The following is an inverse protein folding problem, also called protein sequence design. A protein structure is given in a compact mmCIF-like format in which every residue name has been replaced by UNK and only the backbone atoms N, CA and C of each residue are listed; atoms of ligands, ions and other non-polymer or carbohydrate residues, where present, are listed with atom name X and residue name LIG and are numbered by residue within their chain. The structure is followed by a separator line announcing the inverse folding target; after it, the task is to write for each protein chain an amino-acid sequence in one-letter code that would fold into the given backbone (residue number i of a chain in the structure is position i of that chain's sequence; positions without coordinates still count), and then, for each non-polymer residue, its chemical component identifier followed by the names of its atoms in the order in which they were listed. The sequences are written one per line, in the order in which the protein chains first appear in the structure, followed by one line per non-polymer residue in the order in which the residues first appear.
data_IF_160541903257
#
_entry.id   IF_160541903257
#
_cell.length_a   1.000
_cell.length_b   1.000
_cell.length_c   1.000
_cell.angle_alpha   90.00
_cell.angle_beta   90.00
_cell.angle_gamma   90.00
#
_symmetry.space_group_name_H-M   'P 1'
#
loop_
_entity.id
_entity.type
_entity.pdbx_description
1 polymer ?
#
# COMPACT_ATOMS: atom_id res chain seq x y z
N UNK A 1 10.93 7.40 8.18
CA UNK A 1 10.32 8.38 8.62
C UNK A 1 9.77 9.55 7.55
N UNK A 2 9.85 10.08 6.45
CA UNK A 2 9.66 10.79 5.45
C UNK A 2 8.68 11.35 4.41
N UNK A 3 8.02 9.64 4.48
CA UNK A 3 6.69 9.90 3.64
C UNK A 3 5.83 10.75 3.65
N UNK A 4 5.37 10.88 4.70
CA UNK A 4 4.19 11.69 5.28
C UNK A 4 4.82 13.35 4.64
N UNK A 5 5.75 14.10 5.27
CA UNK A 5 6.47 14.90 4.95
C UNK A 5 7.03 15.14 3.36
N UNK A 6 7.25 14.68 2.86
CA UNK A 6 7.06 14.35 1.29
C UNK A 6 6.16 14.36 0.10
N UNK A 7 5.18 13.55 0.83
CA UNK A 7 3.87 13.68 -0.08
C UNK A 7 3.30 14.96 0.38
N UNK A 8 3.31 15.51 1.09
CA UNK A 8 2.71 16.82 2.29
C UNK A 8 3.24 17.85 1.12
N UNK A 9 4.88 17.36 1.33
CA UNK A 9 5.31 18.94 0.65
C UNK A 9 5.16 18.56 -1.05
N UNK A 10 5.00 17.60 -1.88
CA UNK A 10 4.26 17.24 -3.22
C UNK A 10 3.11 17.92 -3.21
N UNK A 11 2.41 17.42 -2.41
CA UNK A 11 0.85 17.92 -2.62
C UNK A 11 0.52 19.84 -2.70
N UNK A 12 1.80 20.43 -1.88
CA UNK A 12 1.99 21.73 -2.05
C UNK A 12 2.45 21.97 -3.14
N UNK A 13 3.13 21.75 -3.50
CA UNK A 13 3.88 21.97 -4.92
C UNK A 13 2.93 22.10 -6.12
N UNK A 14 2.50 20.84 -6.04
CA UNK A 14 1.46 20.98 -6.93
C UNK A 14 -0.23 22.06 -6.74
N UNK A 15 -0.67 22.60 -5.53
CA UNK A 15 -1.43 23.35 -5.14
C UNK A 15 -2.58 22.62 -4.86
N UNK A 16 -2.28 21.30 -4.55
CA UNK A 16 -3.01 21.09 -3.81
C UNK A 16 -3.38 20.96 -2.35
N UNK A 17 -4.57 20.47 -1.43
CA UNK A 17 -4.70 20.74 0.16
C UNK A 17 -3.63 19.36 0.41
N UNK A 18 -2.89 19.75 1.46
CA UNK A 18 -1.89 18.67 1.96
C UNK A 18 -2.74 18.32 3.55
N UNK A 19 -3.92 18.47 3.75
CA UNK A 19 -4.69 17.72 5.41
C UNK A 19 -6.12 18.05 5.01
N UNK A 20 -6.58 17.06 5.42
CA UNK A 20 -8.08 17.15 5.50
C UNK A 20 -8.95 18.05 6.33
N UNK A 21 -9.93 18.96 6.31
CA UNK A 21 -10.34 19.77 7.08
C UNK A 21 -10.57 19.30 8.63
N UNK A 22 -10.24 20.09 9.44
CA UNK A 22 -10.67 19.63 11.09
C UNK A 22 -12.00 18.92 11.17
N UNK A 23 -12.56 17.81 11.84
CA UNK A 23 -13.48 16.99 12.17
C UNK A 23 -14.12 16.31 10.88
N UNK A 24 -13.47 16.12 9.76
CA UNK A 24 -13.62 15.29 8.69
C UNK A 24 -13.29 13.80 9.18
N UNK A 25 -14.98 13.39 8.65
CA UNK A 25 -14.74 11.63 9.71
C UNK A 25 -13.54 10.74 9.45
N UNK A 26 -13.13 10.70 8.03
CA UNK A 26 -11.98 9.77 7.17
C UNK A 26 -10.74 9.94 7.95
N UNK A 27 -10.69 11.25 8.85
CA UNK A 27 -9.11 11.45 9.22
C UNK A 27 -9.47 10.77 10.71
N UNK A 28 -10.18 9.78 10.90
CA UNK A 28 -9.88 8.61 11.64
C UNK A 28 -9.52 7.15 11.22
N UNK A 29 -9.67 7.30 9.91
CA UNK A 29 -10.29 6.13 9.12
C UNK A 29 -8.49 5.89 8.60
N UNK A 30 -7.75 7.01 8.22
CA UNK A 30 -6.56 7.86 7.65
C UNK A 30 -5.62 7.02 8.66
N UNK A 31 -5.63 7.98 10.04
CA UNK A 31 -5.28 7.19 10.80
C UNK A 31 -4.74 5.59 11.42
N UNK A 32 -5.86 5.11 11.21
CA UNK A 32 -5.86 3.72 11.67
C UNK A 32 -5.27 2.99 10.28
N UNK A 33 -5.59 3.32 8.82
CA UNK A 33 -4.68 2.76 8.08
C UNK A 33 -3.50 3.06 7.79
N UNK A 34 -2.98 4.21 8.24
CA UNK A 34 -1.25 4.53 8.37
C UNK A 34 -1.15 3.57 9.48
N UNK A 35 -1.34 3.22 10.62
CA UNK A 35 -0.78 2.06 11.64
C UNK A 35 -1.24 0.74 11.01
N UNK A 36 -1.90 0.20 9.90
CA UNK A 36 -1.80 -0.89 9.80
C UNK A 36 -0.69 -1.69 8.84
N UNK A 37 0.12 -1.16 8.39
CA UNK A 37 1.49 -1.35 8.02
C UNK A 37 2.35 -1.77 8.87
N UNK A 38 2.92 -0.65 9.38
CA UNK A 38 3.44 -1.02 10.78
C UNK A 38 3.44 -1.95 11.44
N UNK A 39 2.00 -2.05 12.08
CA UNK A 39 1.61 -3.19 13.03
C UNK A 39 1.83 -5.00 12.51
N UNK A 40 0.97 -4.53 10.98
CA UNK A 40 1.25 -5.70 10.20
C UNK A 40 3.06 -6.45 10.05
N UNK A 41 3.60 -5.58 9.68
CA UNK A 41 5.05 -5.66 9.46
C UNK A 41 5.60 -6.38 10.69
N UNK A 42 5.15 -5.83 11.97
CA UNK A 42 5.35 -7.14 12.70
C UNK A 42 5.41 -8.85 12.67
N UNK A 43 3.91 -8.62 12.27
CA UNK A 43 3.94 -10.33 11.96
C UNK A 43 4.86 -10.93 10.59
N UNK A 44 4.90 -10.09 9.52
CA UNK A 44 5.98 -10.41 8.37
C UNK A 44 7.41 -10.61 9.52
N UNK A 45 7.87 -9.72 9.82
CA UNK A 45 9.45 -10.01 10.82
C UNK A 45 8.98 -11.48 11.50
N UNK A 46 8.11 -11.71 12.57
CA UNK A 46 7.88 -12.81 13.29
C UNK A 46 8.08 -14.21 12.36
N UNK A 47 7.35 -14.13 10.96
CA UNK A 47 7.57 -15.30 9.91
C UNK A 47 9.10 -15.15 9.19
N UNK A 48 9.50 -13.95 9.12
CA UNK A 48 10.83 -13.77 8.56
C UNK A 48 11.49 -14.62 9.57
N UNK A 49 11.86 -14.50 11.07
CA UNK A 49 12.45 -15.12 12.13
C UNK A 49 12.51 -16.94 11.96
N UNK A 50 11.14 -17.23 11.15
CA UNK A 50 11.43 -18.49 10.57
C UNK A 50 11.98 -19.19 9.76
N UNK A 51 11.77 -17.89 8.58
CA UNK A 51 12.55 -18.10 7.12
C UNK A 51 12.32 -16.91 6.40
N UNK A 52 13.77 -15.72 6.37
CA UNK A 52 13.84 -14.42 5.42
C UNK A 52 13.09 -14.50 4.58
N UNK A 53 12.81 -16.15 3.78
CA UNK A 53 12.21 -15.45 2.89
C UNK A 53 10.71 -15.43 2.74
N UNK A 54 10.13 -15.98 3.95
CA UNK A 54 8.93 -15.53 4.34
C UNK A 54 8.59 -13.63 4.07
N UNK A 55 9.34 -12.95 4.78
CA UNK A 55 9.16 -11.99 5.07
C UNK A 55 8.18 -10.74 3.81
N UNK A 56 8.91 -11.27 2.73
CA UNK A 56 8.46 -10.04 1.67
C UNK A 56 7.01 -10.49 1.30
N UNK A 57 6.79 -11.89 1.22
CA UNK A 57 5.63 -12.42 0.70
C UNK A 57 4.96 -11.89 2.21
N UNK A 58 4.56 -12.00 3.12
CA UNK A 58 3.80 -11.65 3.85
C UNK A 58 3.39 -9.97 3.97
N UNK A 59 4.51 -9.56 4.05
CA UNK A 59 4.62 -7.89 3.62
C UNK A 59 3.98 -7.31 2.59
N UNK A 60 3.99 -8.34 1.65
CA UNK A 60 3.20 -7.90 0.50
C UNK A 60 1.87 -7.87 0.52
N UNK A 61 1.30 -8.89 1.31
CA UNK A 61 -0.45 -9.20 1.77
C UNK A 61 -0.62 -7.97 2.27
N UNK A 62 0.10 -7.92 3.62
CA UNK A 62 -0.11 -7.02 4.50
C UNK A 62 -0.55 -5.16 3.51
N UNK A 63 0.55 -5.14 3.13
CA UNK A 63 0.64 -3.67 1.73
C UNK A 63 -0.62 -3.63 0.82
N UNK A 64 -0.55 -4.96 0.78
CA UNK A 64 -2.12 -4.87 -0.25
C UNK A 64 -3.31 -4.81 0.15
N UNK A 65 -3.16 -5.71 1.70
CA UNK A 65 -4.30 -5.18 2.21
C UNK A 65 -4.49 -3.78 2.99
N UNK A 66 -3.61 -3.21 2.99
CA UNK A 66 -3.73 -1.34 3.46
C UNK A 66 -4.45 -0.64 2.61
N UNK A 67 -4.39 -1.01 1.08
CA UNK A 67 -4.56 -0.54 0.13
C UNK A 67 -6.09 -0.50 0.09
N UNK A 68 -6.99 -1.65 0.70
CA UNK A 68 -8.18 -1.32 0.42
C UNK A 68 -8.57 -0.42 1.14
N UNK A 69 -8.07 0.20 2.48
CA UNK A 69 -9.42 1.31 3.07
C UNK A 69 -8.80 2.71 1.68
N UNK A 70 -7.68 2.57 0.96
CA UNK A 70 -7.93 3.40 -0.25
C UNK A 70 -8.73 3.75 -0.68
N UNK A 71 -9.82 2.58 -1.46
CA UNK A 71 -10.91 2.43 -1.67
C UNK A 71 -11.97 3.46 -0.84
N UNK A 72 -12.21 3.51 -0.24
CA UNK A 72 -12.81 4.29 0.87
C UNK A 72 -12.48 5.56 0.87
N UNK A 73 -11.11 6.18 1.74
CA UNK A 73 -10.45 7.13 1.46
C UNK A 73 -10.44 7.92 0.58
N UNK A 74 -10.20 7.71 -0.85
CA UNK A 74 -9.89 8.09 -1.66
C UNK A 74 -11.09 8.42 -3.11
N UNK A 75 -12.39 7.02 -2.83
CA UNK A 75 -13.16 7.00 -3.59
C UNK A 75 -12.68 6.36 -4.99
N UNK A 76 -11.74 5.80 -5.04
CA UNK A 76 -10.88 5.61 -6.14
C UNK A 76 -11.06 3.51 -6.49
N UNK A 77 -11.61 3.15 -7.13
CA UNK A 77 -11.49 1.80 -7.08
C UNK A 77 -10.70 0.77 -7.82
N UNK A 78 -9.77 1.43 -8.59
CA UNK A 78 -8.59 1.38 -8.77
C UNK A 78 -7.53 1.07 -7.59
N UNK A 79 -7.49 0.98 -6.58
CA UNK A 79 -7.06 0.91 -5.16
C UNK A 79 -7.36 -0.75 -5.45
N UNK A 80 -8.40 -1.05 -5.36
CA UNK A 80 -8.89 -2.54 -5.38
C UNK A 80 -7.66 -3.78 -6.26
N UNK A 81 -7.49 -2.88 -7.53
CA UNK A 81 -6.98 -3.57 -8.08
C UNK A 81 -5.28 -4.05 -7.83
N UNK A 82 -4.88 -2.59 -7.49
CA UNK A 82 -3.41 -2.33 -6.90
C UNK A 82 -3.45 -4.09 -5.55
N UNK A 83 -4.49 -3.20 -4.75
CA UNK A 83 -4.52 -4.25 -3.25
C UNK A 83 -4.94 -5.70 -3.94
N UNK A 84 -5.34 -5.97 -4.57
CA UNK A 84 -5.66 -7.60 -5.20
C UNK A 84 -4.58 -7.77 -5.78
N UNK A 85 -4.25 -7.00 -6.66
CA UNK A 85 -2.25 -7.53 -7.53
C UNK A 85 -1.31 -7.96 -6.55
N UNK A 86 -1.29 -7.07 -5.27
CA UNK A 86 0.10 -7.28 -4.29
C UNK A 86 -0.57 -7.97 -3.37
N UNK A 87 -1.77 -8.59 -2.79
CA UNK A 87 -2.06 -10.02 -2.04
C UNK A 87 -2.20 -11.04 -3.15
N UNK A 88 -2.19 -10.65 -4.45
CA UNK A 88 -2.79 -12.42 -5.10
C UNK A 88 -0.86 -12.73 -5.54
N UNK A 89 -0.19 -11.92 -5.16
CA UNK A 89 1.88 -12.17 -5.51
C UNK A 89 2.40 -12.08 -4.61
N UNK A 90 1.46 -11.69 -2.94
CA UNK A 90 2.38 -12.11 -1.57
C UNK A 90 1.70 -13.14 -1.63
N UNK A 91 0.67 -13.56 -1.13
CA UNK A 91 -0.54 -15.30 -1.28
C UNK A 91 0.54 -16.36 -2.27
N UNK A 92 0.27 -16.13 -3.55
CA UNK A 92 1.23 -16.88 -4.58
C UNK A 92 2.58 -17.57 -3.76
N UNK A 93 3.41 -16.52 -3.90
CA UNK A 93 4.75 -16.60 -3.18
C UNK A 93 4.72 -17.35 -1.86
N UNK A 94 3.49 -17.43 -1.38
CA UNK A 94 3.64 -17.98 0.34
C UNK A 94 2.99 -19.76 -0.15
N UNK A 95 2.30 -19.47 -0.07
CA UNK A 95 1.39 -20.95 -0.33
C UNK A 95 1.82 -21.46 -1.77
N UNK A 96 1.43 -21.28 -3.20
CA UNK A 96 1.96 -21.32 -4.24
C UNK A 96 2.60 -21.89 -4.80
N UNK A 97 4.14 -20.99 -5.01
CA UNK A 97 5.29 -20.90 -5.71
C UNK A 97 6.36 -20.26 -4.59
N UNK A 98 6.83 -21.66 -4.35
CA UNK A 98 7.92 -21.29 -2.96
C UNK A 98 8.96 -20.45 -3.69
N UNK A 99 9.48 -20.72 -4.43
CA UNK A 99 10.34 -20.62 -5.27
C UNK A 99 10.53 -19.09 -5.55
N UNK A 100 9.47 -18.53 -5.88
CA UNK A 100 9.08 -17.24 -6.29
C UNK A 100 9.37 -15.88 -5.50
N UNK A 101 9.14 -16.59 -3.86
CA UNK A 101 9.46 -15.51 -2.54
C UNK A 101 11.03 -14.85 -2.88
N UNK A 102 11.75 -15.15 -3.56
CA UNK A 102 12.93 -14.14 -2.70
C UNK A 102 12.77 -12.85 -4.16
N UNK A 103 11.69 -13.34 -5.13
CA UNK A 103 11.54 -11.89 -6.13
C UNK A 103 10.40 -10.90 -6.15
N UNK A 104 9.55 -11.43 -5.08
CA UNK A 104 8.28 -10.85 -4.18
C UNK A 104 8.49 -9.32 -4.31
N UNK A 105 9.64 -9.20 -3.72
CA UNK A 105 9.79 -7.31 -3.21
C UNK A 105 10.32 -6.67 -4.70
N UNK A 106 10.96 -7.34 -5.69
CA UNK A 106 10.97 -6.62 -7.10
C UNK A 106 9.53 -6.79 -8.05
N UNK A 107 8.95 -7.87 -7.91
CA UNK A 107 7.73 -7.33 -8.57
C UNK A 107 7.02 -6.94 -7.93
N UNK A 108 6.64 -6.58 -6.62
CA UNK A 108 5.94 -5.79 -5.74
C UNK A 108 6.25 -4.47 -6.32
N UNK A 109 7.51 -3.65 -6.17
CA UNK A 109 8.07 -2.06 -6.97
C UNK A 109 7.95 -2.40 -8.09
N UNK A 110 7.63 -3.45 -9.20
CA UNK A 110 7.46 -2.92 -10.61
C UNK A 110 5.82 -2.75 -10.61
N UNK A 111 5.09 -3.61 -9.91
CA UNK A 111 3.70 -3.46 -9.90
C UNK A 111 3.24 -1.70 -9.01
N UNK A 112 3.88 -1.47 -8.50
CA UNK A 112 3.99 0.00 -7.66
C UNK A 112 4.29 0.83 -8.68
N UNK A 113 5.24 0.87 -9.14
CA UNK A 113 5.94 2.15 -10.03
C UNK A 113 4.86 1.92 -11.96
N UNK A 114 4.29 0.76 -11.66
CA UNK A 114 3.11 0.57 -13.41
C UNK A 114 1.88 1.36 -12.63
N UNK A 115 2.04 0.93 -11.21
CA UNK A 115 -0.10 1.66 -10.89
C UNK A 115 0.53 3.13 -10.73
N UNK A 116 1.25 3.94 -9.95
CA UNK A 116 1.58 5.15 -10.30
C UNK A 116 0.80 6.22 -11.08
N UNK A 117 1.06 5.97 -12.38
CA UNK A 117 0.75 6.99 -13.50
C UNK A 117 -0.87 6.48 -14.00
N UNK A 118 -1.03 5.42 -13.57
CA UNK A 118 -2.22 5.03 -13.43
C UNK A 118 -3.67 6.09 -12.73
N UNK A 119 -2.83 5.51 -11.53
CA UNK A 119 -3.84 6.67 -10.09
C UNK A 119 -3.42 7.56 -10.34
N UNK A 120 -2.45 8.31 -10.82
CA UNK A 120 -2.41 9.23 -11.22
C UNK A 120 -3.59 10.15 -11.91
N UNK A 121 -3.53 9.70 -13.33
CA UNK A 121 -4.31 9.83 -14.30
C UNK A 121 -6.15 9.67 -13.83
N UNK A 122 -5.85 8.68 -12.76
CA UNK A 122 -7.54 8.39 -12.14
C UNK A 122 -7.94 9.41 -11.44
N UNK A 123 -7.10 10.10 -10.44
CA UNK A 123 -6.94 10.83 -9.52
C UNK A 123 -7.92 12.08 -10.21
N UNK A 124 -7.46 12.87 -11.59
CA UNK A 124 -7.56 13.64 -12.18
C UNK A 124 -8.89 13.90 -13.14
N UNK A 125 -9.64 12.33 -12.79
CA UNK A 125 -10.94 12.32 -13.39
C UNK A 125 -12.14 12.86 -12.65
N UNK A 126 -12.06 12.65 -11.72
CA UNK A 126 -12.99 12.32 -10.29
C UNK A 126 -12.87 14.16 -9.38
N UNK A 127 -11.88 14.94 -10.17
CA UNK A 127 -11.67 16.47 -9.87
C UNK A 127 -12.61 17.11 -10.82
#
# INVERSE_FOLDING_TARGET
MLIFPLASLALKITGGPSALPKGHPSIGLAMQSAFTVPIGLLLALALGTVDPRLFLPAAAIIVGAHYLTFIALYGMREYAVLAGALVLIGTSALFVVPEFREFVGWTCTLVLVLAAPLLYRAGMRDE
#
